data_IF_835603559290
#
_entry.id   IF_835603559290
#
_cell.length_a   1.000
_cell.length_b   1.000
_cell.length_c   1.000
_cell.angle_alpha   90.00
_cell.angle_beta   90.00
_cell.angle_gamma   90.00
#
_symmetry.space_group_name_H-M   'P 1'
#
loop_
_entity.id
_entity.type
_entity.pdbx_description
1 polymer ?
#
# COMPACT_ATOMS: atom_id res chain seq x y z
N UNK A 1 20.46 -11.62 -9.01
CA UNK A 1 19.09 -11.36 -9.31
C UNK A 1 18.81 -9.89 -8.60
N UNK A 2 18.38 -9.48 -9.55
CA UNK A 2 17.86 -7.79 -9.57
C UNK A 2 16.67 -8.02 -9.52
N UNK A 3 15.68 -8.12 -7.98
CA UNK A 3 14.57 -8.13 -7.90
C UNK A 3 13.60 -6.54 -7.90
N UNK A 4 12.65 -6.89 -8.45
CA UNK A 4 11.78 -5.19 -8.71
C UNK A 4 10.61 -5.71 -7.35
N UNK A 5 10.54 -4.71 -6.45
CA UNK A 5 9.02 -4.41 -5.63
C UNK A 5 8.42 -3.67 -5.79
N UNK A 6 7.16 -3.78 -6.65
CA UNK A 6 5.99 -3.03 -7.45
C UNK A 6 5.08 -2.54 -5.85
N UNK A 7 5.19 -1.46 -5.84
CA UNK A 7 4.23 -1.39 -4.10
C UNK A 7 2.34 -1.02 -4.96
N UNK A 8 2.08 -2.01 -4.19
CA UNK A 8 0.37 -2.23 -4.80
C UNK A 8 -0.67 -1.71 -3.61
N UNK A 9 -1.33 -0.91 -3.94
CA UNK A 9 -2.58 -0.76 -2.89
C UNK A 9 -3.99 -1.11 -3.48
N UNK A 10 -5.15 -1.03 -2.84
CA UNK A 10 -6.78 -1.28 -2.97
C UNK A 10 -7.41 -0.46 -1.78
N UNK A 11 -8.64 0.23 -2.86
CA UNK A 11 -9.50 0.48 -1.45
C UNK A 11 -10.83 0.38 -2.05
N UNK A 12 -11.88 0.66 -1.21
CA UNK A 12 -12.99 0.31 -1.69
C UNK A 12 -14.07 1.78 -1.07
N UNK A 13 -15.19 1.61 -2.14
CA UNK A 13 -15.72 3.03 -1.51
C UNK A 13 -16.65 2.68 -0.65
N UNK A 14 -16.96 1.33 0.04
CA UNK A 14 -18.11 0.98 0.92
C UNK A 14 -17.54 -0.46 1.14
N UNK A 15 -15.63 -0.54 1.80
CA UNK A 15 -15.26 -1.04 2.86
C UNK A 15 -15.89 -1.62 4.32
N UNK A 16 -15.79 -3.26 4.47
CA UNK A 16 -15.82 -3.65 5.65
C UNK A 16 -14.35 -3.91 5.82
N UNK A 17 -14.22 -2.93 7.15
CA UNK A 17 -12.85 -3.00 7.76
C UNK A 17 -13.08 -4.19 9.14
N UNK A 18 -12.37 -5.36 9.00
CA UNK A 18 -12.53 -5.73 10.14
C UNK A 18 -11.53 -5.05 11.09
N UNK A 19 -11.58 -4.85 12.61
CA UNK A 19 -11.34 -4.99 13.76
C UNK A 19 -10.01 -6.04 14.03
N UNK A 20 -9.87 -6.30 13.44
CA UNK A 20 -8.39 -7.71 13.26
C UNK A 20 -7.11 -6.69 13.18
N UNK A 21 -6.21 -7.76 14.02
CA UNK A 21 -4.80 -7.05 14.36
C UNK A 21 -4.14 -6.56 12.75
N UNK A 22 -4.54 -6.90 11.80
CA UNK A 22 -4.14 -6.54 10.23
C UNK A 22 -5.24 -5.45 9.21
N UNK A 23 -6.52 -5.12 10.07
CA UNK A 23 -7.33 -4.58 9.84
C UNK A 23 -7.96 -4.60 8.34
N UNK A 24 -7.88 -5.91 8.45
CA UNK A 24 -8.24 -6.67 6.74
C UNK A 24 -9.38 -5.95 6.43
N UNK A 25 -9.36 -5.34 4.68
CA UNK A 25 -10.45 -4.67 4.39
C UNK A 25 -10.80 -5.75 3.18
N UNK A 26 -12.52 -6.25 3.55
CA UNK A 26 -13.38 -6.44 2.58
C UNK A 26 -14.22 -5.68 1.66
N UNK A 27 -14.08 -6.15 0.23
CA UNK A 27 -14.77 -5.15 -0.48
C UNK A 27 -16.36 -5.60 -0.41
N UNK A 28 -17.44 -4.72 -0.60
CA UNK A 28 -18.83 -5.03 -0.70
C UNK A 28 -18.96 -5.66 -2.41
N UNK A 29 -20.29 -6.78 -2.36
CA UNK A 29 -20.37 -7.04 -3.43
C UNK A 29 -21.31 -6.07 -4.29
N UNK A 30 -20.78 -5.84 -5.32
CA UNK A 30 -21.08 -4.51 -6.67
C UNK A 30 -20.07 -3.70 -6.06
N UNK A 31 -19.17 -3.63 -4.95
CA UNK A 31 -18.69 -1.86 -5.05
C UNK A 31 -17.72 -1.77 -5.55
N UNK A 32 -17.30 -0.35 -5.86
CA UNK A 32 -16.05 0.13 -6.78
C UNK A 32 -15.08 0.09 -5.89
N UNK A 33 -14.07 -1.14 -7.05
CA UNK A 33 -12.46 -1.12 -6.37
C UNK A 33 -11.81 -0.09 -6.41
N UNK A 34 -10.65 0.59 -5.83
CA UNK A 34 -9.79 1.51 -6.96
C UNK A 34 -8.46 0.67 -6.39
N UNK A 35 -7.62 0.33 -7.25
CA UNK A 35 -6.29 -0.02 -7.76
C UNK A 35 -5.11 1.29 -7.67
N UNK A 36 -4.34 0.82 -6.99
CA UNK A 36 -3.21 1.77 -7.32
C UNK A 36 -2.13 1.65 -7.20
N UNK A 37 -0.88 1.13 -8.31
CA UNK A 37 0.34 0.54 -8.75
C UNK A 37 1.23 1.76 -8.40
N UNK A 38 1.97 1.98 -7.21
CA UNK A 38 3.25 2.42 -7.27
C UNK A 38 3.98 2.24 -8.53
N UNK A 39 5.40 2.86 -8.48
CA UNK A 39 6.62 2.52 -9.21
C UNK A 39 7.40 1.56 -8.75
N UNK A 40 7.83 0.33 -9.64
CA UNK A 40 8.62 -0.57 -9.19
C UNK A 40 10.48 0.36 -8.17
N UNK A 41 10.73 -0.26 -6.87
CA UNK A 41 11.73 -0.03 -6.58
C UNK A 41 12.54 -1.45 -6.66
N UNK A 42 13.73 -0.86 -7.24
CA UNK A 42 15.13 -1.52 -7.50
C UNK A 42 15.52 -2.12 -5.98
N UNK A 43 15.89 -3.63 -6.35
CA UNK A 43 16.62 -4.00 -4.74
C UNK A 43 18.21 -4.81 -5.70
N UNK A 44 19.18 -3.90 -4.55
CA UNK A 44 20.40 -4.79 -4.97
C UNK A 44 20.45 -6.03 -4.32
N UNK A 45 21.19 -6.77 -4.62
CA UNK A 45 21.32 -8.61 -4.32
C UNK A 45 22.09 -8.54 -3.15
N UNK A 46 23.54 -7.57 -3.12
CA UNK A 46 23.98 -7.15 -1.47
C UNK A 46 24.02 -5.84 -1.15
N UNK A 47 22.61 -5.65 -0.95
CA UNK A 47 21.87 -4.78 0.22
C UNK A 47 23.07 -4.50 1.91
N UNK A 48 23.56 -3.95 2.09
CA UNK A 48 24.20 -3.62 3.62
C UNK A 48 22.99 -3.61 4.52
N UNK A 49 23.29 -3.87 5.86
CA UNK A 49 21.35 -3.90 6.49
C UNK A 49 21.22 -2.17 6.70
N UNK A 50 22.35 -0.90 6.42
CA UNK A 50 21.91 0.27 6.84
C UNK A 50 20.77 0.74 5.54
N UNK A 51 21.55 -0.21 4.22
CA UNK A 51 20.45 0.16 2.91
C UNK A 51 19.32 -0.66 3.09
N UNK A 52 19.35 -1.87 3.38
CA UNK A 52 18.00 -2.53 3.80
C UNK A 52 16.89 -1.48 4.60
N UNK A 53 17.07 -1.60 5.51
CA UNK A 53 16.78 -0.30 6.59
C UNK A 53 16.06 1.38 5.48
N UNK A 54 16.81 1.72 4.87
CA UNK A 54 16.43 2.58 4.02
C UNK A 54 15.64 2.24 2.97
N UNK A 55 15.26 0.85 2.47
CA UNK A 55 14.69 0.74 1.10
C UNK A 55 13.59 0.34 1.73
N UNK A 56 13.62 -0.28 2.95
CA UNK A 56 12.36 -0.51 3.95
C UNK A 56 11.54 0.59 4.05
N UNK A 57 11.80 1.66 4.26
CA UNK A 57 11.20 3.07 4.90
C UNK A 57 10.79 3.36 3.63
N UNK A 58 11.74 3.76 2.76
CA UNK A 58 11.13 4.15 1.38
C UNK A 58 10.23 3.01 0.76
N UNK A 59 9.74 1.95 0.51
CA UNK A 59 8.70 1.08 0.72
C UNK A 59 7.46 1.47 0.63
N UNK A 60 7.57 1.68 2.15
CA UNK A 60 6.83 1.81 3.73
C UNK A 60 6.35 3.57 3.09
N UNK A 61 6.81 4.12 2.49
CA UNK A 61 6.82 5.73 2.79
C UNK A 61 5.53 5.47 1.09
N UNK A 62 6.20 4.39 0.11
CA UNK A 62 5.38 4.55 -1.27
C UNK A 62 4.09 4.09 -0.77
N UNK A 63 4.26 2.87 0.25
CA UNK A 63 2.62 2.15 0.15
C UNK A 63 1.83 3.05 0.68
N UNK A 64 2.66 4.13 1.78
CA UNK A 64 1.79 4.96 2.38
C UNK A 64 1.18 6.05 1.89
N UNK A 65 1.78 6.36 0.81
CA UNK A 65 1.32 7.33 0.20
C UNK A 65 0.47 7.24 -0.90
N UNK A 66 0.31 5.89 -1.28
CA UNK A 66 -0.24 5.14 -2.81
C UNK A 66 -1.95 5.08 -1.79
N UNK A 67 -1.80 4.26 -0.40
CA UNK A 67 -2.78 3.91 0.54
C UNK A 67 -3.60 5.39 0.81
N UNK A 68 -2.84 6.42 1.06
CA UNK A 68 -3.74 7.51 1.31
C UNK A 68 -4.31 8.06 0.13
N UNK A 69 -3.91 8.13 -0.61
CA UNK A 69 -4.20 8.87 -2.42
C UNK A 69 -5.07 8.10 -2.95
N UNK A 70 -5.29 6.67 -2.71
CA UNK A 70 -6.61 5.56 -2.82
C UNK A 70 -7.90 5.68 -2.13
N UNK A 71 -7.52 5.84 -0.24
CA UNK A 71 -9.03 5.87 0.39
C UNK A 71 -9.06 7.32 0.19
N UNK A 72 -8.76 8.56 -0.24
CA UNK A 72 -8.93 10.00 -0.46
C UNK A 72 -10.00 9.69 -1.54
N UNK A 73 -9.51 8.68 -2.75
CA UNK A 73 -10.22 8.96 -3.83
C UNK A 73 -11.80 8.05 -3.60
N UNK A 74 -11.27 6.96 -2.44
CA UNK A 74 -12.70 5.82 -2.35
C UNK A 74 -13.40 7.23 -1.03
N UNK A 75 -13.17 8.15 -0.74
CA UNK A 75 -14.02 9.13 0.17
C UNK A 75 -13.56 8.71 1.92
N UNK A 76 -12.47 7.96 1.97
CA UNK A 76 -12.19 7.15 3.32
C UNK A 76 -11.36 7.77 4.13
N UNK A 77 -10.94 9.22 3.62
CA UNK A 77 -10.25 9.85 4.38
C UNK A 77 -10.62 10.05 6.13
N UNK A 78 -9.12 9.90 6.96
CA UNK A 78 -9.63 9.84 7.96
C UNK A 78 -9.96 11.45 8.32
N UNK A 79 -11.30 11.41 8.85
CA UNK A 79 -11.58 12.43 9.89
C UNK A 79 -11.33 12.13 11.53
N UNK A 80 -9.78 12.47 11.53
CA UNK A 80 -8.95 12.71 12.92
C UNK A 80 -7.87 12.58 12.83
#
# INVERSE_FOLDING_TARGET
THAQIVPLTFSSKRPIIFKTWDKFVFPTPFDDIYIKIGKPIAVEKNISDSKMDMLALEIETAMNILTDECDKFCGLGTSS
#
